data_IF_787029466898
#
_entry.id   IF_787029466898
#
_cell.length_a   1.000
_cell.length_b   1.000
_cell.length_c   1.000
_cell.angle_alpha   90.00
_cell.angle_beta   90.00
_cell.angle_gamma   90.00
#
_symmetry.space_group_name_H-M   'P 1'
#
loop_
_entity.id
_entity.type
_entity.pdbx_description
1 polymer ?
#
# COMPACT_ATOMS: atom_id res chain seq x y z
N UNK A 1 20.88 18.63 26.00
CA UNK A 1 20.45 17.28 25.45
C UNK A 1 19.57 17.42 24.51
N UNK A 2 19.40 17.39 23.20
CA UNK A 2 18.88 17.77 21.93
C UNK A 2 19.73 17.04 20.76
N UNK A 3 19.88 15.97 20.82
CA UNK A 3 20.51 14.75 19.09
C UNK A 3 19.74 13.73 19.14
N UNK A 4 18.76 13.55 20.09
CA UNK A 4 17.50 12.20 20.07
C UNK A 4 16.86 11.96 18.44
N UNK A 5 15.98 13.15 18.55
CA UNK A 5 15.15 13.20 17.85
C UNK A 5 15.16 13.11 16.01
N UNK A 6 16.19 13.61 15.82
CA UNK A 6 16.52 13.49 13.69
C UNK A 6 17.44 11.50 13.66
N UNK A 7 17.90 11.20 14.44
CA UNK A 7 17.95 9.61 14.29
C UNK A 7 16.61 8.71 14.30
N UNK A 8 15.68 8.76 14.82
CA UNK A 8 14.41 8.47 15.25
C UNK A 8 13.49 8.27 14.22
N UNK A 9 13.20 9.63 14.08
CA UNK A 9 12.36 10.10 12.13
C UNK A 9 12.67 9.41 11.37
N UNK A 10 13.89 9.16 10.82
CA UNK A 10 15.13 9.08 9.50
C UNK A 10 14.41 7.33 9.52
N UNK A 11 14.68 6.52 10.93
CA UNK A 11 14.28 5.37 10.69
C UNK A 11 13.30 4.57 10.45
N UNK A 12 12.14 5.72 10.77
CA UNK A 12 10.30 5.10 10.88
C UNK A 12 9.62 5.11 9.34
N UNK A 13 10.85 6.10 8.31
CA UNK A 13 10.36 6.12 7.33
C UNK A 13 11.56 4.74 5.97
N UNK A 14 12.03 4.38 6.42
CA UNK A 14 12.65 3.18 6.12
C UNK A 14 11.96 1.65 6.52
N UNK A 15 11.66 0.72 5.77
CA UNK A 15 10.48 -0.05 6.01
C UNK A 15 11.39 -1.64 7.11
N UNK A 16 11.07 -1.69 8.09
CA UNK A 16 12.21 -2.88 8.71
C UNK A 16 12.48 -4.03 7.99
N UNK A 17 11.11 -4.14 7.14
CA UNK A 17 11.95 -5.15 6.28
C UNK A 17 11.35 -5.59 4.81
N UNK A 18 11.92 -4.34 4.28
CA UNK A 18 12.41 -4.08 2.90
C UNK A 18 12.91 -5.05 2.23
N UNK A 19 13.83 -6.11 2.34
CA UNK A 19 14.83 -6.85 1.33
C UNK A 19 14.06 -8.29 1.87
N UNK A 20 13.24 -8.62 2.99
CA UNK A 20 12.55 -9.81 2.74
C UNK A 20 11.36 -9.79 2.47
N UNK A 21 10.74 -8.37 2.15
CA UNK A 21 9.56 -8.44 1.80
C UNK A 21 9.18 -8.44 0.17
N UNK A 22 10.42 -7.66 -0.39
CA UNK A 22 10.66 -7.37 -1.28
C UNK A 22 10.91 -8.45 -2.46
N UNK A 23 12.33 -9.26 -1.79
CA UNK A 23 12.31 -10.55 -2.34
C UNK A 23 10.90 -11.98 -2.16
N UNK A 24 10.64 -11.58 -1.24
CA UNK A 24 9.36 -12.38 -1.65
C UNK A 24 8.30 -11.87 -2.29
N UNK A 25 7.92 -10.76 -2.87
CA UNK A 25 7.06 -9.97 -3.69
C UNK A 25 7.69 -10.24 -5.49
N UNK A 26 9.18 -10.63 -5.01
CA UNK A 26 9.80 -11.19 -6.24
C UNK A 26 9.69 -12.91 -6.52
N UNK A 27 9.58 -13.90 -5.38
CA UNK A 27 9.51 -15.02 -5.58
C UNK A 27 8.12 -15.12 -5.54
N UNK A 28 6.73 -14.39 -5.27
CA UNK A 28 5.63 -14.42 -5.79
C UNK A 28 5.34 -13.93 -7.96
N UNK A 29 5.84 -12.88 -8.10
CA UNK A 29 6.02 -12.66 -9.42
C UNK A 29 6.95 -13.72 -10.45
N UNK A 30 8.04 -14.73 -9.92
CA UNK A 30 8.83 -15.41 -10.15
C UNK A 30 7.89 -16.93 -10.09
N UNK A 31 6.99 -17.08 -9.45
CA UNK A 31 6.91 -18.55 -8.96
C UNK A 31 6.39 -19.29 -10.02
N UNK A 32 7.09 -20.42 -10.47
CA UNK A 32 7.06 -21.81 -11.22
C UNK A 32 5.69 -21.95 -11.40
N UNK A 33 5.03 -21.94 -10.35
CA UNK A 33 3.56 -22.76 -10.24
C UNK A 33 2.93 -22.03 -8.79
N UNK A 34 1.43 -22.32 -8.55
CA UNK A 34 0.40 -21.61 -7.30
C UNK A 34 1.02 -22.18 -6.42
N UNK A 35 1.86 -23.44 -6.00
CA UNK A 35 1.86 -23.52 -5.18
C UNK A 35 3.31 -22.68 -4.36
N UNK A 36 4.51 -21.89 -5.26
CA UNK A 36 4.97 -21.60 -4.61
C UNK A 36 5.12 -19.92 -4.75
N UNK A 37 4.56 -19.44 -5.50
CA UNK A 37 3.66 -18.27 -5.11
C UNK A 37 2.95 -17.89 -3.78
N UNK A 38 2.00 -19.26 -3.63
CA UNK A 38 1.48 -19.22 -2.31
C UNK A 38 1.88 -19.06 -1.02
N UNK A 39 3.18 -20.04 -1.32
CA UNK A 39 4.81 -20.39 -0.07
C UNK A 39 4.39 -18.96 0.06
N UNK A 40 5.45 -17.94 -0.73
CA UNK A 40 5.83 -16.60 -1.11
C UNK A 40 4.55 -15.57 -0.19
N UNK A 41 3.96 -15.42 -0.77
CA UNK A 41 2.64 -14.85 -0.16
C UNK A 41 2.35 -14.74 1.34
N UNK A 42 2.19 -16.79 1.88
CA UNK A 42 2.00 -16.71 3.09
C UNK A 42 3.48 -16.31 3.81
N UNK A 43 4.36 -16.34 3.56
CA UNK A 43 5.76 -15.59 4.52
C UNK A 43 5.32 -14.22 4.84
N UNK A 44 4.79 -13.46 3.64
CA UNK A 44 4.84 -12.14 4.05
C UNK A 44 3.69 -11.56 5.19
N UNK A 45 2.60 -12.36 4.91
CA UNK A 45 1.61 -12.39 5.66
C UNK A 45 2.18 -12.93 7.12
N UNK A 46 2.97 -13.99 7.35
CA UNK A 46 3.71 -14.25 8.50
C UNK A 46 4.20 -13.11 9.23
N UNK A 47 4.96 -11.91 8.17
CA UNK A 47 5.22 -11.32 8.74
C UNK A 47 5.02 -9.81 9.00
N UNK A 48 3.50 -9.55 8.67
CA UNK A 48 2.56 -8.81 8.86
C UNK A 48 1.82 -9.11 10.42
N UNK A 49 1.54 -10.53 10.18
CA UNK A 49 1.24 -10.90 11.64
C UNK A 49 2.16 -10.98 12.47
N UNK A 50 3.59 -11.07 12.89
CA UNK A 50 4.31 -11.48 13.30
C UNK A 50 4.32 -9.68 14.18
N UNK A 51 4.73 -8.80 13.43
CA UNK A 51 5.39 -7.71 13.82
C UNK A 51 3.68 -6.58 14.01
N UNK A 52 2.38 -7.09 13.81
CA UNK A 52 1.87 -6.00 14.20
C UNK A 52 1.46 -5.48 15.49
N UNK A 53 1.31 -4.07 15.21
CA UNK A 53 1.34 -3.32 16.72
C UNK A 53 2.32 -3.35 17.12
N UNK A 54 4.03 -3.95 16.82
CA UNK A 54 4.48 -2.76 17.38
C UNK A 54 5.77 -2.39 16.43
N UNK A 55 6.70 -1.84 17.07
CA UNK A 55 7.71 -0.85 15.99
C UNK A 55 8.46 -1.25 14.73
N UNK A 56 8.06 -2.33 14.85
CA UNK A 56 8.63 -2.58 13.20
C UNK A 56 7.70 -3.40 12.45
N UNK A 57 6.22 -2.65 12.97
CA UNK A 57 4.91 -2.41 12.04
C UNK A 57 5.34 -1.35 11.22
N UNK A 58 5.14 -1.58 9.76
CA UNK A 58 5.29 -0.43 8.94
C UNK A 58 4.43 -0.86 7.33
N UNK A 59 3.80 0.21 6.75
CA UNK A 59 2.54 0.48 5.38
C UNK A 59 3.28 -0.40 4.57
N UNK A 60 4.58 -0.19 4.46
CA UNK A 60 4.67 -1.27 3.19
C UNK A 60 4.54 -2.54 3.00
N UNK A 61 4.54 -3.56 4.46
CA UNK A 61 4.63 -4.82 4.04
C UNK A 61 3.24 -5.46 3.82
N UNK A 62 2.21 -4.45 4.40
CA UNK A 62 0.68 -4.75 4.41
C UNK A 62 0.29 -4.18 3.57
N UNK A 63 0.78 -3.11 2.49
CA UNK A 63 0.25 -2.48 0.80
C UNK A 63 0.81 -4.05 0.18
N UNK A 64 2.26 -4.31 0.40
CA UNK A 64 2.94 -5.51 -0.69
C UNK A 64 1.98 -6.93 -0.34
N UNK A 65 1.72 -7.06 1.09
CA UNK A 65 0.23 -8.41 1.39
C UNK A 65 -1.28 -7.86 0.46
N UNK A 66 -1.67 -6.80 0.30
CA UNK A 66 -3.19 -6.31 0.00
C UNK A 66 -2.77 -6.44 -1.46
N UNK A 67 -1.77 -5.85 -2.49
CA UNK A 67 -1.22 -6.28 -3.87
C UNK A 67 -1.37 -7.43 -4.78
N UNK A 68 -0.79 -8.72 -3.81
CA UNK A 68 -1.05 -10.02 -4.28
C UNK A 68 -2.03 -10.65 -3.26
N UNK A 69 -3.08 -9.80 -2.87
CA UNK A 69 -4.46 -10.39 -2.51
C UNK A 69 -5.37 -10.12 -3.42
N UNK A 70 -5.43 -10.09 -4.54
CA UNK A 70 -6.09 -9.57 -5.88
C UNK A 70 -7.49 -10.78 -6.29
N UNK A 71 -7.50 -12.17 -5.31
CA UNK A 71 -8.16 -12.86 -5.66
C UNK A 71 -9.58 -12.96 -4.77
N UNK A 72 -9.42 -11.61 -3.51
CA UNK A 72 -10.31 -11.41 -2.24
C UNK A 72 -10.04 -9.98 -2.17
N UNK A 73 -11.17 -9.23 -2.61
CA UNK A 73 -11.04 -7.68 -2.89
C UNK A 73 -11.19 -7.00 -1.60
N UNK A 74 -12.19 -7.67 -0.59
CA UNK A 74 -12.49 -7.54 0.56
C UNK A 74 -11.28 -7.64 1.45
N UNK A 75 -10.65 -8.37 1.15
CA UNK A 75 -9.28 -8.95 2.30
C UNK A 75 -8.02 -8.37 1.63
N UNK A 76 -8.07 -7.66 0.73
CA UNK A 76 -6.95 -6.96 0.22
C UNK A 76 -7.19 -5.65 0.76
N UNK A 77 -8.52 -5.13 0.48
CA UNK A 77 -9.15 -3.79 1.02
C UNK A 77 -8.47 -3.67 2.24
N UNK A 78 -9.20 -4.59 3.36
CA UNK A 78 -8.90 -4.84 4.64
C UNK A 78 -7.26 -4.66 5.08
N UNK A 79 -6.67 -4.77 4.05
CA UNK A 79 -5.02 -4.75 4.34
C UNK A 79 -4.50 -3.53 4.04
N UNK A 80 -4.95 -3.11 2.74
CA UNK A 80 -4.88 -1.66 2.53
C UNK A 80 -5.26 -0.49 3.69
N UNK A 81 -6.37 -0.76 3.90
CA UNK A 81 -6.98 -0.22 5.45
C UNK A 81 -6.07 -0.17 6.17
N UNK A 82 -5.27 -0.87 6.86
CA UNK A 82 -3.94 -1.77 7.88
C UNK A 82 -3.09 -0.77 7.59
N UNK A 83 -2.78 -0.58 6.32
CA UNK A 83 -1.45 -0.26 5.40
C UNK A 83 -1.57 1.38 5.65
N UNK A 84 -3.08 1.88 5.16
CA UNK A 84 -3.15 3.44 5.10
C UNK A 84 -3.42 3.98 7.12
N UNK A 85 -3.48 3.37 7.71
CA UNK A 85 -3.60 3.40 9.42
C UNK A 85 -2.46 3.56 9.52
N UNK A 86 -1.55 3.15 9.54
CA UNK A 86 0.38 2.77 9.70
C UNK A 86 0.87 4.04 8.86
N UNK A 87 0.11 4.32 7.84
CA UNK A 87 1.28 5.07 6.93
C UNK A 87 0.51 7.05 7.23
N UNK A 88 -0.60 7.06 7.68
CA UNK A 88 -0.81 8.09 8.58
C UNK A 88 -0.33 8.64 9.75
N UNK A 89 -0.06 7.34 10.40
CA UNK A 89 0.54 7.65 11.88
C UNK A 89 1.36 7.88 11.60
N UNK A 90 2.85 7.49 10.65
CA UNK A 90 3.90 7.92 10.60
C UNK A 90 4.33 9.25 9.38
N UNK A 91 3.07 9.60 9.12
CA UNK A 91 3.10 10.51 8.33
C UNK A 91 4.23 10.41 7.02
N UNK A 92 3.83 9.35 6.62
CA UNK A 92 4.67 8.73 4.98
C UNK A 92 3.88 9.29 3.65
N UNK A 93 4.00 10.14 3.36
CA UNK A 93 3.37 10.61 2.26
C UNK A 93 2.93 10.00 0.57
N UNK A 94 4.71 9.16 0.58
CA UNK A 94 4.60 8.76 -0.43
C UNK A 94 3.77 7.36 -0.66
N UNK A 95 3.56 6.71 0.56
CA UNK A 95 2.72 5.30 0.93
C UNK A 95 1.13 5.96 1.15
N UNK A 96 0.79 7.40 1.43
CA UNK A 96 -0.41 7.76 1.41
C UNK A 96 -0.82 7.40 -0.25
N UNK A 97 -0.24 8.10 -0.63
CA UNK A 97 -0.44 8.01 -1.72
C UNK A 97 -1.14 6.73 -2.98
N UNK A 98 -0.08 6.21 -2.58
CA UNK A 98 0.14 4.94 -3.38
C UNK A 98 -1.45 4.13 -2.43
N UNK A 99 -1.17 3.95 -1.45
CA UNK A 99 -2.66 3.34 -0.79
C UNK A 99 -3.57 3.66 -1.07
N UNK A 100 -4.08 4.99 -1.04
CA UNK A 100 -5.30 5.58 -1.39
C UNK A 100 -5.76 5.75 -2.93
N UNK A 101 -4.68 5.56 -3.75
CA UNK A 101 -4.63 5.26 -5.30
C UNK A 101 -5.04 3.38 -5.34
N UNK A 102 -4.52 2.53 -4.86
CA UNK A 102 -5.15 0.88 -4.18
C UNK A 102 -6.34 0.74 -3.76
N UNK A 103 -7.06 1.49 -2.91
CA UNK A 103 -7.64 1.65 -2.34
C UNK A 103 -8.83 2.03 -3.79
N UNK A 104 -8.56 3.08 -4.26
CA UNK A 104 -9.61 3.70 -5.54
C UNK A 104 -9.74 2.69 -6.53
N UNK A 105 -8.61 1.94 -6.99
CA UNK A 105 -8.91 0.79 -7.78
C UNK A 105 -9.82 -0.42 -7.11
N UNK A 106 -9.10 -0.52 -6.44
CA UNK A 106 -10.47 -0.97 -5.66
C UNK A 106 -11.98 -1.25 -5.42
N UNK A 107 -12.40 0.20 -5.53
CA UNK A 107 -13.64 0.68 -5.44
C UNK A 107 -14.01 1.13 -6.80
N UNK A 108 -13.09 1.23 -8.28
CA UNK A 108 -13.32 1.70 -9.17
C UNK A 108 -14.30 0.28 -9.77
N UNK A 109 -13.36 -1.17 -9.18
CA UNK A 109 -13.66 -2.26 -10.00
C UNK A 109 -14.82 -2.88 -9.41
N UNK A 110 -15.73 -2.19 -8.00
CA UNK A 110 -16.52 -2.43 -7.50
C UNK A 110 -18.08 -1.59 -8.36
N UNK A 111 -17.23 -0.86 -8.91
CA UNK A 111 -18.47 0.11 -9.73
C UNK A 111 -18.64 1.42 -8.60
N UNK A 112 -17.84 1.46 -7.66
CA UNK A 112 -18.31 2.31 -6.76
C UNK A 112 -17.54 3.77 -6.56
N UNK A 113 -18.34 4.54 -7.65
CA UNK A 113 -18.08 5.62 -8.22
C UNK A 113 -17.63 6.97 -6.49
N UNK A 114 -18.28 6.98 -5.77
CA UNK A 114 -17.87 7.55 -4.82
C UNK A 114 -17.32 7.54 -3.84
N UNK A 115 -16.60 5.98 -3.45
CA UNK A 115 -15.60 5.55 -2.83
C UNK A 115 -14.31 5.74 -3.52
N UNK A 116 -14.34 5.24 -5.10
CA UNK A 116 -12.77 5.53 -5.97
C UNK A 116 -12.75 7.01 -6.02
N UNK A 117 -14.17 7.62 -6.26
CA UNK A 117 -13.50 9.13 -6.28
C UNK A 117 -12.81 9.52 -4.78
N UNK A 118 -13.05 9.39 -3.99
CA UNK A 118 -12.98 9.98 -2.89
C UNK A 118 -11.57 9.64 -2.52
N UNK A 119 -10.97 8.41 -2.50
CA UNK A 119 -9.72 7.78 -2.65
C UNK A 119 -8.64 8.43 -3.63
N UNK A 120 -8.93 8.34 -5.34
CA UNK A 120 -8.12 8.94 -5.74
C UNK A 120 -7.72 10.53 -5.86
N UNK A 121 -9.07 11.49 -5.19
CA UNK A 121 -8.58 12.74 -4.93
C UNK A 121 -7.50 12.82 -3.71
N UNK A 122 -7.48 11.78 -3.12
CA UNK A 122 -6.81 11.81 -1.70
C UNK A 122 -5.16 11.45 -2.13
N UNK A 123 -5.41 10.79 -2.84
CA UNK A 123 -4.06 10.26 -3.39
C UNK A 123 -3.43 10.94 -4.37
N UNK A 124 -3.91 12.05 -5.22
CA UNK A 124 -3.72 12.93 -5.82
C UNK A 124 -3.09 14.22 -5.15
N UNK A 125 -4.03 14.39 -4.30
CA UNK A 125 -3.26 15.04 -3.13
C UNK A 125 -1.86 14.81 -2.34
N UNK A 126 -1.36 13.59 -2.26
CA UNK A 126 -0.60 13.54 -1.68
C UNK A 126 0.42 12.81 -3.10
N UNK A 127 0.69 12.36 -3.96
CA UNK A 127 1.32 12.31 -5.20
C UNK A 127 1.56 13.99 -5.77
N UNK A 128 1.09 15.31 -5.94
CA UNK A 128 1.28 16.66 -5.78
C UNK A 128 2.62 16.71 -4.72
N UNK A 129 2.04 16.50 -3.73
CA UNK A 129 3.22 16.98 -2.50
C UNK A 129 4.03 15.59 -2.69
N UNK A 130 4.28 14.68 -3.16
CA UNK A 130 5.70 13.84 -3.37
C UNK A 130 6.26 14.36 -4.78
N UNK A 131 5.51 14.97 -5.63
CA UNK A 131 5.91 15.60 -6.87
C UNK A 131 6.08 14.54 -7.90
N UNK A 132 5.24 12.72 -7.57
CA UNK A 132 5.21 11.52 -8.24
C UNK A 132 4.41 12.18 -9.55
N UNK A 133 4.96 13.12 -10.96
CA UNK A 133 3.94 12.52 -11.38
C UNK A 133 3.57 11.57 -12.59
N UNK A 134 4.05 10.48 -12.52
CA UNK A 134 3.79 9.06 -12.50
C UNK A 134 2.43 8.75 -12.28
N UNK A 135 2.70 8.90 -10.95
CA UNK A 135 1.60 8.45 -10.30
C UNK A 135 -0.02 9.14 -10.34
N UNK A 136 0.97 10.97 -10.23
CA UNK A 136 -0.41 11.60 -10.44
C UNK A 136 -1.20 11.40 -12.17
N UNK A 137 -0.50 10.82 -12.77
CA UNK A 137 -1.34 10.50 -14.27
C UNK A 137 -2.10 9.67 -14.27
N UNK A 138 -1.87 8.17 -13.86
CA UNK A 138 -2.16 7.59 -13.46
C UNK A 138 -3.87 7.73 -12.83
N UNK A 139 -3.56 8.35 -11.35
CA UNK A 139 -4.77 8.71 -10.82
C UNK A 139 -6.15 9.44 -11.70
N UNK A 140 -5.15 10.20 -11.90
CA UNK A 140 -6.31 11.20 -13.10
C UNK A 140 -6.99 10.25 -14.26
N UNK A 141 -6.28 9.58 -14.81
CA UNK A 141 -7.04 8.70 -15.53
C UNK A 141 -7.43 7.83 -14.45
N UNK A 142 -7.43 7.53 -13.52
CA UNK A 142 -8.95 6.39 -12.71
C UNK A 142 -9.71 7.42 -12.53
N UNK A 143 -9.33 8.91 -11.99
CA UNK A 143 -10.82 9.71 -11.75
C UNK A 143 -11.39 9.73 -13.22
N UNK A 144 -10.82 9.84 -14.30
CA UNK A 144 -11.62 10.29 -15.43
C UNK A 144 -12.97 8.39 -15.42
N UNK A 145 -11.96 8.11 -15.42
CA UNK A 145 -12.84 6.33 -15.80
C UNK A 145 -13.92 6.20 -14.37
N UNK A 146 -13.92 6.78 -13.55
CA UNK A 146 -14.80 6.56 -12.38
C UNK A 146 -15.83 7.40 -12.28
N UNK A 147 -15.48 9.03 -13.27
CA UNK A 147 -16.65 9.59 -13.70
C UNK A 147 -17.39 9.32 -14.51
N UNK A 148 -17.27 8.14 -15.98
CA UNK A 148 -17.74 7.69 -16.85
C UNK A 148 -18.17 6.68 -15.98
N UNK A 149 -18.56 6.00 -14.72
CA UNK A 149 -19.35 5.29 -14.02
C UNK A 149 -21.10 5.75 -14.30
N UNK A 150 -21.73 5.02 -14.30
CA UNK A 150 -23.32 5.75 -13.93
C UNK A 150 -23.93 6.05 -12.45
#
# INVERSE_FOLDING_TARGET
>A
MHKAQFGEVESIKKPPHYEAIHQLALDIVNAPNKQQEWAAYNKIKEICDKFAGTPLDHPFQWETLADFTYQKPEVALSYYFKALELAMLFKLEDYLASINFAIAENYLEKANKAQALNFANTALTFAEQAADDELQLEINELILEANSLP
#
